data_IF_133698655497
#
_entry.id   IF_133698655497
#
_cell.length_a   1.000
_cell.length_b   1.000
_cell.length_c   1.000
_cell.angle_alpha   90.00
_cell.angle_beta   90.00
_cell.angle_gamma   90.00
#
_symmetry.space_group_name_H-M   'P 1'
#
loop_
_entity.id
_entity.type
_entity.pdbx_description
1 polymer ?
#
# COMPACT_ATOMS: atom_id res chain seq x y z
N UNK A 1 45.69 32.96 -51.81
CA UNK A 1 45.33 32.77 -50.27
C UNK A 1 45.06 30.87 -50.38
N UNK A 2 45.45 29.98 -49.80
CA UNK A 2 45.23 28.92 -49.65
C UNK A 2 44.61 28.11 -48.81
N UNK A 3 43.36 27.28 -48.89
CA UNK A 3 42.93 26.16 -48.60
C UNK A 3 43.80 25.20 -48.01
N UNK A 4 44.64 25.10 -46.74
CA UNK A 4 45.08 23.92 -45.89
C UNK A 4 43.75 23.01 -45.41
N UNK A 5 43.45 22.40 -46.08
CA UNK A 5 42.54 20.61 -45.62
C UNK A 5 43.69 20.04 -45.30
N UNK A 6 43.79 19.76 -43.88
CA UNK A 6 44.21 19.01 -42.56
C UNK A 6 43.52 17.60 -42.55
N UNK A 7 43.46 16.33 -43.31
CA UNK A 7 43.02 15.08 -43.17
C UNK A 7 43.42 15.23 -41.95
N UNK A 8 42.64 14.47 -40.56
CA UNK A 8 42.44 13.80 -40.28
C UNK A 8 42.71 12.61 -39.67
N UNK A 9 43.68 12.22 -39.35
CA UNK A 9 44.30 10.80 -39.15
C UNK A 9 43.29 9.65 -37.84
N UNK A 10 42.65 8.87 -38.56
CA UNK A 10 41.91 7.84 -37.91
C UNK A 10 41.98 7.44 -36.63
N UNK A 11 41.76 7.87 -35.70
CA UNK A 11 41.58 7.14 -34.14
C UNK A 11 40.97 5.71 -34.21
N UNK A 12 41.82 4.81 -34.70
CA UNK A 12 41.46 3.31 -34.07
C UNK A 12 41.56 2.93 -32.92
N UNK A 13 40.90 3.05 -32.00
CA UNK A 13 40.69 2.50 -30.99
C UNK A 13 40.58 1.11 -30.58
N UNK A 14 41.37 0.71 -30.54
CA UNK A 14 41.46 -0.97 -30.32
C UNK A 14 40.27 -1.44 -29.60
N UNK A 15 39.27 -2.49 -29.44
CA UNK A 15 38.41 -2.94 -28.84
C UNK A 15 39.06 -3.58 -27.71
N UNK A 16 39.62 -3.63 -26.30
CA UNK A 16 40.08 -4.12 -25.50
C UNK A 16 38.78 -4.87 -24.76
N UNK A 17 38.62 -6.09 -25.52
CA UNK A 17 38.15 -6.96 -24.93
C UNK A 17 38.36 -7.30 -23.41
N UNK A 18 37.83 -7.05 -22.54
CA UNK A 18 37.53 -6.33 -21.00
C UNK A 18 37.54 -7.65 -20.54
N UNK A 19 38.53 -8.43 -19.99
CA UNK A 19 38.35 -9.96 -19.05
C UNK A 19 37.41 -8.98 -18.01
N UNK A 20 36.42 -9.45 -17.66
CA UNK A 20 35.47 -9.39 -16.82
C UNK A 20 36.13 -9.66 -15.24
N UNK A 21 37.28 -8.91 -14.71
CA UNK A 21 37.30 -8.83 -13.13
C UNK A 21 35.95 -7.45 -12.60
N UNK A 22 35.15 -8.75 -12.07
CA UNK A 22 34.20 -8.30 -11.51
C UNK A 22 34.74 -7.03 -10.29
N UNK A 23 34.66 -5.90 -10.24
CA UNK A 23 35.03 -5.23 -9.13
C UNK A 23 34.08 -5.77 -7.69
N UNK A 24 34.07 -6.04 -7.39
CA UNK A 24 33.80 -6.65 -5.87
C UNK A 24 33.93 -5.13 -4.72
N UNK A 25 32.87 -5.04 -4.91
CA UNK A 25 33.23 -3.31 -3.31
C UNK A 25 33.83 -4.46 -2.26
N UNK A 26 35.00 -3.54 -1.97
CA UNK A 26 35.57 -4.87 -0.84
C UNK A 26 35.02 -4.75 0.67
N UNK A 27 33.62 -4.62 0.47
CA UNK A 27 32.63 -5.22 1.52
C UNK A 27 31.48 -6.03 0.48
N UNK A 28 31.68 -7.05 0.65
CA UNK A 28 31.33 -7.73 -0.11
C UNK A 28 30.03 -8.98 1.05
N UNK A 29 29.19 -8.65 1.31
CA UNK A 29 28.68 -10.36 2.42
C UNK A 29 28.84 -11.22 2.06
N UNK A 30 29.60 -12.33 3.28
CA UNK A 30 29.58 -13.39 2.90
C UNK A 30 28.51 -14.38 2.51
N UNK A 31 28.59 -15.17 1.23
CA UNK A 31 28.09 -16.05 0.94
C UNK A 31 27.32 -17.11 1.88
N UNK A 32 26.09 -17.63 1.58
CA UNK A 32 25.83 -18.66 2.32
C UNK A 32 26.29 -19.59 2.71
N UNK A 33 27.11 -20.46 1.91
CA UNK A 33 27.89 -21.64 1.64
C UNK A 33 29.14 -21.35 2.48
N UNK A 34 29.60 -19.87 2.43
CA UNK A 34 30.96 -19.90 3.32
C UNK A 34 30.54 -19.46 4.72
N UNK A 35 29.70 -19.51 5.02
CA UNK A 35 28.54 -19.49 6.23
C UNK A 35 28.60 -20.42 6.63
N UNK A 36 28.26 -21.41 5.84
CA UNK A 36 27.68 -22.43 6.77
C UNK A 36 29.43 -23.55 6.65
N UNK A 37 30.23 -23.11 5.73
CA UNK A 37 31.59 -23.43 5.71
C UNK A 37 32.44 -23.48 7.57
N UNK A 38 32.25 -21.96 7.65
CA UNK A 38 32.82 -21.03 8.81
C UNK A 38 32.16 -21.62 10.39
N UNK A 39 30.91 -21.92 9.83
CA UNK A 39 30.22 -22.78 11.78
C UNK A 39 30.73 -23.99 11.15
N UNK A 40 30.60 -24.83 10.54
CA UNK A 40 30.98 -25.94 10.85
C UNK A 40 32.35 -26.36 11.19
N UNK A 41 33.46 -25.54 10.30
CA UNK A 41 34.41 -25.73 10.77
C UNK A 41 35.11 -24.92 12.05
N UNK A 42 34.04 -23.68 12.61
CA UNK A 42 34.70 -23.20 14.04
C UNK A 42 33.88 -24.33 15.35
N UNK A 43 32.89 -24.94 14.66
CA UNK A 43 32.56 -26.31 15.83
C UNK A 43 33.15 -27.15 16.11
N UNK A 44 33.92 -27.55 14.92
CA UNK A 44 34.95 -28.91 14.93
C UNK A 44 36.72 -27.63 15.41
N UNK A 45 36.29 -26.81 16.06
CA UNK A 45 37.59 -26.06 16.85
C UNK A 45 38.71 -25.74 15.76
N UNK A 46 38.25 -25.68 14.76
CA UNK A 46 39.79 -25.36 13.77
C UNK A 46 39.95 -24.16 13.87
N UNK A 47 41.16 -23.62 13.69
CA UNK A 47 42.00 -21.92 14.04
C UNK A 47 41.08 -21.48 12.69
N UNK A 48 40.83 -20.02 12.80
CA UNK A 48 40.36 -19.49 11.96
C UNK A 48 41.28 -18.60 10.82
N UNK A 49 41.78 -18.95 10.93
CA UNK A 49 43.82 -18.67 9.62
C UNK A 49 43.24 -20.42 8.68
N UNK A 50 43.12 -21.32 9.04
CA UNK A 50 42.51 -22.54 8.48
C UNK A 50 41.02 -22.42 7.66
N UNK A 51 40.41 -21.81 8.55
CA UNK A 51 38.41 -21.75 7.88
C UNK A 51 38.83 -20.55 7.14
N UNK A 52 39.81 -19.39 6.58
CA UNK A 52 39.72 -18.56 5.78
C UNK A 52 40.19 -18.95 4.80
N UNK A 53 40.94 -19.72 4.65
CA UNK A 53 41.73 -20.47 3.74
C UNK A 53 40.84 -21.43 3.20
N UNK A 54 40.05 -22.36 3.55
CA UNK A 54 39.31 -23.59 3.39
C UNK A 54 37.68 -22.87 2.75
N UNK A 55 37.46 -21.31 3.35
CA UNK A 55 36.05 -20.81 3.08
C UNK A 55 36.47 -19.94 1.89
N UNK A 56 37.97 -19.69 1.62
CA UNK A 56 38.04 -18.30 0.25
C UNK A 56 38.07 -17.13 0.83
N UNK A 57 37.62 -16.84 2.18
CA UNK A 57 37.41 -15.52 2.80
C UNK A 57 38.46 -15.11 3.37
N UNK A 58 38.40 -13.35 3.64
CA UNK A 58 39.76 -13.14 4.73
C UNK A 58 39.43 -13.51 6.14
N UNK A 59 40.58 -13.59 7.08
CA UNK A 59 40.25 -13.81 8.52
C UNK A 59 39.39 -12.65 9.58
N UNK A 60 39.37 -11.73 8.93
CA UNK A 60 38.51 -10.61 9.67
C UNK A 60 37.37 -10.95 8.95
N UNK A 61 36.76 -11.32 8.43
CA UNK A 61 35.65 -11.83 7.69
C UNK A 61 35.06 -13.18 8.67
N UNK A 62 35.90 -13.83 8.78
CA UNK A 62 35.63 -15.39 9.85
C UNK A 62 35.30 -14.81 11.24
N UNK A 63 35.66 -13.75 12.35
CA UNK A 63 36.08 -13.48 13.15
C UNK A 63 34.92 -12.49 13.33
N UNK A 64 34.63 -11.76 12.51
CA UNK A 64 33.27 -10.70 12.56
C UNK A 64 32.14 -11.82 12.34
N UNK A 65 32.21 -12.80 11.31
CA UNK A 65 31.02 -13.52 11.65
C UNK A 65 30.67 -14.54 12.57
N UNK A 66 32.11 -14.87 12.91
CA UNK A 66 31.96 -15.88 14.64
C UNK A 66 31.02 -14.84 15.89
N UNK A 67 31.85 -13.57 15.88
CA UNK A 67 31.62 -12.64 17.20
C UNK A 67 30.29 -11.50 17.22
N UNK A 68 29.77 -11.72 15.77
CA UNK A 68 28.50 -10.97 15.50
C UNK A 68 26.80 -12.09 15.70
N UNK A 69 26.46 -11.14 16.69
CA UNK A 69 25.21 -11.62 17.23
C UNK A 69 24.60 -11.45 15.81
N UNK A 70 23.53 -12.76 15.55
CA UNK A 70 22.75 -13.10 14.35
C UNK A 70 21.76 -11.29 14.24
N UNK A 71 21.72 -11.32 14.65
CA UNK A 71 20.81 -9.60 15.12
C UNK A 71 21.94 -7.88 13.99
N UNK A 72 22.04 -8.59 13.06
CA UNK A 72 22.56 -7.14 12.40
C UNK A 72 21.39 -5.71 12.43
N UNK A 73 21.70 -4.76 12.29
CA UNK A 73 21.31 -3.51 12.48
C UNK A 73 21.09 -3.43 10.62
N UNK A 74 19.65 -3.43 10.19
CA UNK A 74 19.18 -3.12 8.97
C UNK A 74 19.99 -1.74 8.31
N UNK A 75 20.48 -1.68 7.51
CA UNK A 75 21.20 -0.22 6.87
C UNK A 75 19.63 0.48 7.04
N UNK A 76 20.52 1.79 7.37
CA UNK A 76 19.70 2.83 7.24
C UNK A 76 19.77 3.53 5.67
N UNK A 77 18.70 3.95 5.15
CA UNK A 77 18.66 4.44 4.05
C UNK A 77 18.97 6.07 4.27
N UNK A 78 19.73 6.70 3.31
CA UNK A 78 19.14 8.26 3.38
C UNK A 78 18.44 8.61 3.89
N UNK A 79 17.95 10.10 4.78
CA UNK A 79 17.13 10.52 5.03
C UNK A 79 16.10 11.12 3.67
N UNK A 80 15.03 11.28 3.73
CA UNK A 80 13.52 11.63 2.83
C UNK A 80 13.88 13.29 2.99
N UNK A 81 14.01 13.96 1.83
CA UNK A 81 13.54 15.03 1.78
C UNK A 81 12.07 15.74 2.71
N UNK A 82 11.53 15.31 2.42
CA UNK A 82 10.14 15.38 2.98
C UNK A 82 9.79 14.68 4.49
N UNK A 83 9.59 15.33 5.13
CA UNK A 83 9.23 15.62 6.46
C UNK A 83 7.48 15.44 6.79
N UNK A 84 7.21 14.36 8.05
CA UNK A 84 5.83 14.05 8.31
C UNK A 84 5.03 15.17 8.15
N UNK A 85 5.41 16.46 9.07
CA UNK A 85 4.45 17.50 8.27
C UNK A 85 4.27 18.00 7.20
N UNK A 86 5.06 17.54 6.10
CA UNK A 86 4.81 17.82 4.74
C UNK A 86 3.69 16.60 4.00
N UNK A 87 4.11 15.60 4.62
CA UNK A 87 3.04 14.26 4.00
C UNK A 87 1.52 14.73 5.07
N UNK A 88 1.80 14.74 5.83
CA UNK A 88 -0.06 15.42 6.40
C UNK A 88 -0.37 16.97 5.31
N UNK A 89 0.14 17.98 5.27
CA UNK A 89 -0.24 19.30 4.35
C UNK A 89 -0.56 18.34 3.01
N UNK A 90 0.65 17.58 2.01
CA UNK A 90 -0.11 16.43 0.66
C UNK A 90 -1.26 15.55 1.01
N UNK A 91 -1.73 15.02 2.02
CA UNK A 91 -2.64 14.54 2.22
C UNK A 91 -3.88 15.45 2.46
N UNK A 92 -3.90 16.92 3.11
CA UNK A 92 -5.36 17.78 2.91
C UNK A 92 -5.49 18.30 1.84
N UNK A 93 -4.40 18.51 0.71
CA UNK A 93 -4.24 19.05 -0.65
C UNK A 93 -5.24 17.72 -1.25
N UNK A 94 -4.75 16.61 -1.60
CA UNK A 94 -5.10 15.50 -2.30
C UNK A 94 -6.62 15.54 -1.53
N UNK A 95 -7.14 15.22 -0.31
CA UNK A 95 -8.11 15.27 0.22
C UNK A 95 -9.20 16.04 -0.12
N UNK A 96 -9.10 17.36 -0.15
CA UNK A 96 -9.86 18.35 -0.75
C UNK A 96 -10.25 18.33 -2.06
N UNK A 97 -9.29 17.85 -2.77
CA UNK A 97 -9.94 18.10 -4.34
C UNK A 97 -9.36 16.85 -5.21
N UNK A 98 -9.76 15.78 -4.92
CA UNK A 98 -9.50 14.05 -5.75
C UNK A 98 -9.29 14.02 -6.83
N UNK A 99 -9.45 14.99 -7.70
CA UNK A 99 -9.23 15.26 -9.31
C UNK A 99 -8.49 15.77 -9.67
N UNK A 100 -7.70 16.57 -8.87
CA UNK A 100 -6.62 17.31 -9.15
C UNK A 100 -5.67 16.37 -10.04
N UNK A 101 -5.08 17.22 -10.92
CA UNK A 101 -3.84 16.42 -11.27
C UNK A 101 -2.56 16.78 -10.06
N UNK A 102 -2.12 15.49 -10.64
CA UNK A 102 -0.94 16.08 -9.95
C UNK A 102 0.42 17.14 -9.62
N UNK A 103 0.76 17.62 -11.10
CA UNK A 103 0.97 18.78 -11.35
C UNK A 103 0.51 19.83 -10.66
N UNK A 104 -1.04 20.32 -10.66
CA UNK A 104 -1.46 21.43 -9.57
C UNK A 104 -1.38 20.94 -7.93
N UNK A 105 -1.59 19.61 -7.78
CA UNK A 105 -1.40 18.71 -6.65
C UNK A 105 0.18 19.62 -6.39
N UNK A 106 0.95 19.07 -7.08
CA UNK A 106 2.66 19.65 -6.83
C UNK A 106 3.05 21.35 -6.52
N UNK A 107 2.22 22.14 -7.70
CA UNK A 107 2.29 23.97 -7.11
C UNK A 107 1.88 24.64 -5.92
N UNK A 108 0.57 23.61 -5.74
CA UNK A 108 -0.05 23.66 -4.36
C UNK A 108 0.93 23.54 -2.99
N UNK A 109 1.23 22.26 -3.27
CA UNK A 109 2.22 21.82 -2.37
C UNK A 109 3.45 22.53 -2.41
N UNK A 110 3.84 23.00 -3.34
CA UNK A 110 5.25 24.04 -3.18
C UNK A 110 4.92 25.45 -2.58
N UNK A 111 4.06 25.80 -2.99
CA UNK A 111 3.15 27.18 -2.37
C UNK A 111 2.99 26.93 -0.65
N UNK A 112 2.90 25.54 -0.42
CA UNK A 112 2.56 25.02 1.27
C UNK A 112 4.22 25.43 1.73
N UNK A 113 5.31 26.02 0.71
CA UNK A 113 6.96 25.81 1.39
C UNK A 113 7.64 24.65 1.50
N UNK A 114 6.85 23.62 0.89
CA UNK A 114 7.76 22.41 0.30
C UNK A 114 8.70 22.06 -0.92
N UNK A 115 10.09 22.22 -0.81
CA UNK A 115 10.75 22.16 -1.88
C UNK A 115 10.97 20.76 -2.27
N UNK A 116 9.99 20.63 -3.07
CA UNK A 116 10.45 18.88 -3.10
C UNK A 116 9.78 18.83 -5.09
N UNK A 117 10.06 17.66 -5.65
CA UNK A 117 10.56 16.81 -7.21
C UNK A 117 8.44 16.59 -7.23
N UNK A 118 8.24 17.33 -8.51
CA UNK A 118 6.75 16.42 -8.92
C UNK A 118 6.85 15.45 -8.85
N UNK A 119 7.94 14.43 -9.31
CA UNK A 119 8.03 12.92 -8.89
C UNK A 119 8.40 12.32 -7.22
N UNK A 120 8.68 13.15 -6.27
CA UNK A 120 8.50 13.00 -5.08
C UNK A 120 7.20 13.21 -4.54
N UNK A 121 6.37 14.40 -5.17
CA UNK A 121 5.25 14.59 -5.05
C UNK A 121 3.94 12.80 -5.33
N UNK A 122 4.01 12.29 -6.45
CA UNK A 122 3.65 11.93 -6.95
C UNK A 122 3.77 10.02 -6.06
N UNK A 123 5.06 10.12 -5.80
CA UNK A 123 5.93 8.66 -4.98
C UNK A 123 5.26 9.12 -3.49
N UNK A 124 5.23 10.23 -2.85
CA UNK A 124 4.56 10.16 -1.53
C UNK A 124 2.80 9.93 -1.40
N UNK A 125 2.11 10.39 -2.34
CA UNK A 125 0.41 10.27 -3.05
C UNK A 125 0.52 8.68 -2.77
N UNK A 126 1.30 7.88 -3.59
CA UNK A 126 1.42 6.40 -3.29
C UNK A 126 1.48 5.39 -2.24
N UNK A 127 2.69 6.34 -1.73
CA UNK A 127 3.07 5.74 -0.50
C UNK A 127 2.05 6.00 0.22
N UNK A 128 0.94 6.99 0.90
CA UNK A 128 -0.13 7.27 1.16
C UNK A 128 -1.37 6.42 0.83
N UNK A 129 -0.93 5.56 -0.16
CA UNK A 129 -2.18 4.59 -1.43
C UNK A 129 -3.22 5.38 -1.82
N UNK A 130 -2.87 6.92 -2.37
CA UNK A 130 -3.60 7.41 -3.54
C UNK A 130 -3.36 7.25 -4.80
N UNK A 131 -4.10 6.77 -5.67
CA UNK A 131 -3.85 6.12 -6.55
C UNK A 131 -4.74 6.78 -7.97
N UNK A 132 -4.06 7.11 -8.99
CA UNK A 132 -4.72 7.78 -10.19
C UNK A 132 -5.87 6.83 -10.45
N UNK A 133 -7.28 6.85 -10.37
CA UNK A 133 -8.43 6.15 -11.13
C UNK A 133 -9.39 7.00 -12.77
N UNK A 134 -9.71 6.52 -12.68
CA UNK A 134 -10.01 6.92 -14.53
C UNK A 134 -11.51 6.93 -13.65
N UNK A 135 -12.63 7.66 -13.68
CA UNK A 135 -13.84 7.77 -13.13
C UNK A 135 -14.70 7.19 -14.43
N UNK A 136 -15.65 6.55 -13.60
CA UNK A 136 -16.55 6.05 -14.54
C UNK A 136 -17.38 6.36 -15.15
N UNK A 137 -17.59 6.94 -16.61
CA UNK A 137 -18.95 7.65 -17.32
C UNK A 137 -20.26 7.25 -17.10
N UNK A 138 -20.70 8.53 -16.39
CA UNK A 138 -22.68 7.96 -15.88
C UNK A 138 -23.26 8.95 -16.36
N UNK A 139 -24.49 8.55 -16.78
CA UNK A 139 -25.30 9.69 -17.30
C UNK A 139 -25.78 10.63 -16.72
N UNK A 140 -25.88 11.37 -16.81
CA UNK A 140 -26.49 12.98 -16.19
C UNK A 140 -28.18 12.94 -15.91
N UNK A 141 -28.37 12.77 -14.98
CA UNK A 141 -29.59 12.47 -14.14
C UNK A 141 -30.24 13.51 -13.48
N UNK A 142 -31.61 13.69 -14.16
CA UNK A 142 -31.85 14.90 -13.44
C UNK A 142 -32.61 15.13 -12.22
N UNK A 143 -33.01 15.95 -11.63
CA UNK A 143 -33.35 15.88 -10.21
C UNK A 143 -35.05 14.69 -9.97
N UNK A 144 -35.59 15.03 -10.71
CA UNK A 144 -36.89 13.95 -10.60
C UNK A 144 -36.48 12.63 -11.17
N UNK A 145 -35.64 11.90 -12.38
CA UNK A 145 -34.76 10.95 -12.13
C UNK A 145 -34.53 10.24 -10.86
N UNK A 146 -33.78 11.13 -10.19
CA UNK A 146 -32.85 10.77 -9.11
C UNK A 146 -34.08 10.62 -8.16
N UNK A 147 -35.00 11.46 -7.77
CA UNK A 147 -35.81 11.43 -7.00
C UNK A 147 -36.81 9.67 -7.05
N UNK A 148 -37.35 9.50 -8.51
CA UNK A 148 -38.00 8.43 -8.90
C UNK A 148 -36.86 6.73 -8.24
N UNK A 149 -35.35 6.98 -8.89
CA UNK A 149 -34.42 6.16 -8.47
C UNK A 149 -34.43 5.59 -7.08
N UNK A 150 -34.41 6.77 -6.05
CA UNK A 150 -34.56 6.75 -4.64
C UNK A 150 -35.59 6.33 -4.17
N UNK A 151 -36.71 6.61 -4.52
CA UNK A 151 -37.81 6.01 -3.75
C UNK A 151 -38.09 4.61 -4.51
N UNK A 152 -38.19 4.09 -5.95
CA UNK A 152 -37.57 2.67 -6.08
C UNK A 152 -37.17 1.76 -5.52
N UNK A 153 -35.86 2.33 -5.21
CA UNK A 153 -35.25 1.68 -4.24
C UNK A 153 -35.44 1.51 -2.77
N UNK A 154 -35.98 2.32 -2.61
CA UNK A 154 -36.52 2.05 -1.08
C UNK A 154 -37.69 1.23 -0.82
N UNK A 155 -39.49 1.75 -2.20
CA UNK A 155 -40.09 0.50 -1.89
C UNK A 155 -39.72 -0.60 -2.52
N UNK A 156 -38.93 -0.91 -3.44
CA UNK A 156 -38.15 -2.27 -3.77
C UNK A 156 -37.68 -3.08 -3.07
N UNK A 157 -37.39 -2.72 -1.49
CA UNK A 157 -36.82 -3.27 -0.99
C UNK A 157 -38.21 -3.71 0.18
N UNK A 158 -39.68 -2.85 0.29
CA UNK A 158 -40.86 -3.19 1.16
C UNK A 158 -41.60 -4.21 -0.54
N UNK A 159 -41.24 -3.89 -1.60
CA UNK A 159 -42.20 -4.94 -2.36
C UNK A 159 -41.43 -6.20 -2.73
N UNK A 160 -40.36 -6.94 -2.03
CA UNK A 160 -39.40 -7.57 -1.87
C UNK A 160 -40.01 -8.28 -0.96
N UNK A 161 -41.41 -8.40 -0.15
CA UNK A 161 -42.20 -9.04 0.36
C UNK A 161 -43.21 -9.89 -0.69
N UNK A 162 -43.40 -11.11 -0.90
CA UNK A 162 -44.30 -11.76 -1.15
C UNK A 162 -45.64 -10.80 -1.61
N UNK A 163 -45.99 -10.53 -3.14
CA UNK A 163 -47.28 -10.14 -3.66
C UNK A 163 -48.22 -11.20 -2.75
N UNK A 164 -49.06 -10.43 -2.21
CA UNK A 164 -50.35 -11.19 -1.52
C UNK A 164 -50.72 -11.11 -2.70
N UNK A 165 -51.32 -11.80 -3.70
CA UNK A 165 -52.12 -11.96 -4.66
C UNK A 165 -53.50 -11.80 -4.33
N UNK A 166 -54.16 -10.52 -4.67
CA UNK A 166 -55.61 -10.31 -4.34
C UNK A 166 -56.67 -11.65 -4.07
N UNK A 167 -57.81 -11.18 -3.36
CA UNK A 167 -58.78 -12.40 -2.78
C UNK A 167 -58.62 -13.58 -1.90
N UNK A 168 -58.50 -13.12 -0.86
CA UNK A 168 -59.42 -14.19 0.35
C UNK A 168 -59.91 -12.75 1.17
N UNK A 169 -60.98 -12.18 1.26
CA UNK A 169 -61.80 -11.57 2.67
C UNK A 169 -61.61 -13.11 3.37
N UNK A 170 -60.89 -13.58 4.22
CA UNK A 170 -61.08 -14.24 5.55
C UNK A 170 -60.89 -13.54 6.42
N UNK A 171 -62.46 -13.07 7.07
CA UNK A 171 -62.52 -12.58 8.49
C UNK A 171 -61.80 -13.79 9.48
N UNK A 172 -60.73 -13.33 9.75
CA UNK A 172 -59.96 -14.33 11.28
C UNK A 172 -59.86 -13.17 11.78
N UNK A 173 -61.13 -13.33 12.68
CA UNK A 173 -61.62 -12.63 14.18
C UNK A 173 -60.51 -13.68 15.30
N UNK A 174 -59.55 -13.55 15.47
CA UNK A 174 -58.53 -14.14 15.92
C UNK A 174 -58.30 -13.31 17.80
N UNK A 175 -58.77 -13.54 19.02
CA UNK A 175 -58.46 -12.65 19.79
C UNK A 175 -56.71 -12.91 20.10
N UNK A 176 -55.77 -11.65 20.61
CA UNK A 176 -54.49 -12.24 20.50
C UNK A 176 -54.87 -12.29 21.98
N UNK A 177 -54.50 -13.47 22.99
CA UNK A 177 -54.44 -13.75 23.87
C UNK A 177 -53.02 -14.11 24.50
N UNK A 178 -52.53 -12.95 24.74
CA UNK A 178 -50.98 -13.12 25.00
C UNK A 178 -51.00 -13.53 26.57
N UNK A 179 -50.83 -14.57 27.39
CA UNK A 179 -50.86 -15.18 28.33
C UNK A 179 -49.27 -14.81 29.01
N UNK A 180 -49.28 -13.56 29.62
CA UNK A 180 -48.53 -13.13 30.29
C UNK A 180 -48.47 -13.28 31.78
N UNK A 181 -47.60 -14.47 32.70
CA UNK A 181 -47.51 -14.85 34.13
C UNK A 181 -46.56 -13.93 34.34
N UNK A 182 -47.73 -13.16 35.33
CA UNK A 182 -46.75 -12.53 36.39
C UNK A 182 -47.44 -12.98 37.61
N UNK A 183 -46.65 -13.18 38.71
CA UNK A 183 -46.79 -13.56 40.05
C UNK A 183 -47.54 -12.82 40.73
N UNK A 184 -48.98 -12.76 41.53
CA UNK A 184 -49.75 -12.51 42.63
C UNK A 184 -50.98 -12.50 42.06
N UNK A 185 -52.43 -12.90 42.69
CA UNK A 185 -53.52 -13.36 42.08
C UNK A 185 -54.35 -12.56 41.99
N UNK A 186 -54.68 -11.30 40.84
CA UNK A 186 -56.13 -11.07 40.70
C UNK A 186 -56.16 -10.59 38.77
N UNK A 187 -57.39 -11.18 38.59
CA UNK A 187 -57.42 -11.03 37.31
C UNK A 187 -57.94 -10.00 36.63
N UNK A 188 -57.64 -8.90 36.12
CA UNK A 188 -58.27 -7.14 36.01
C UNK A 188 -57.87 -7.37 33.92
N UNK A 189 -59.75 -7.60 33.76
CA UNK A 189 -59.79 -7.42 32.37
C UNK A 189 -59.98 -6.02 31.55
N UNK A 190 -59.30 -5.50 31.03
CA UNK A 190 -59.14 -4.35 30.48
C UNK A 190 -59.38 -4.67 28.51
N UNK A 191 -60.29 -4.33 28.46
CA UNK A 191 -61.16 -4.36 27.03
C UNK A 191 -60.82 -2.43 26.19
N UNK A 192 -59.67 -2.42 25.72
CA UNK A 192 -59.61 -1.00 25.21
C UNK A 192 -60.01 -0.54 23.45
N UNK A 193 -61.09 -0.41 23.26
CA UNK A 193 -61.99 -0.24 21.78
C UNK A 193 -60.78 1.14 21.25
N UNK A 194 -60.00 0.96 19.99
CA UNK A 194 -59.64 1.62 19.66
C UNK A 194 -60.55 2.50 18.07
N UNK A 195 -60.93 3.12 18.09
CA UNK A 195 -61.68 4.46 16.86
C UNK A 195 -60.68 4.05 15.71
#
# INVERSE_FOLDING_TARGET
MGFVSQSSPGCGYPYCFSVGYTIMGKTADLTVVQKTTIDTLHKEGKTQKVIAKEAGCSQNSVSKHINREAKGRKRCGRKKCTSNRDNRTLEKIVKQNPLKNVGDIHKEWSAAGVSASRTTTHRRMQDMGFSCRIPCAKPLLNNRQCQKRLTSKRTGLLQSGPKLCSLMKVNFAFPLEIRVQESGGREERHTIHVA
#
